data_IF_720074898350
#
_entry.id   IF_720074898350
#
_cell.length_a   1.000
_cell.length_b   1.000
_cell.length_c   1.000
_cell.angle_alpha   90.00
_cell.angle_beta   90.00
_cell.angle_gamma   90.00
#
_symmetry.space_group_name_H-M   'P 1'
#
loop_
_entity.id
_entity.type
_entity.pdbx_description
1 polymer ?
#
# COMPACT_ATOMS: atom_id res chain seq x y z
N UNK A 1 7.44 8.05 -8.17
CA UNK A 1 6.67 6.73 -7.00
C UNK A 1 7.20 7.13 -5.69
N UNK A 2 6.29 6.72 -5.15
CA UNK A 2 6.94 7.17 -3.32
C UNK A 2 7.23 5.71 -3.11
N UNK A 3 7.90 6.07 -1.80
CA UNK A 3 8.46 4.59 -1.38
C UNK A 3 7.63 5.21 0.37
N UNK A 4 7.89 4.17 0.65
CA UNK A 4 7.22 3.50 2.32
C UNK A 4 7.38 2.19 3.12
N UNK A 5 7.06 2.40 3.99
CA UNK A 5 7.28 1.15 4.96
C UNK A 5 5.63 0.63 5.60
N UNK A 6 5.95 -0.81 5.09
CA UNK A 6 4.22 -1.37 5.31
C UNK A 6 4.34 -1.06 6.94
N UNK A 7 3.30 -0.94 7.51
CA UNK A 7 2.97 -0.41 9.12
C UNK A 7 2.59 -2.05 9.51
N UNK A 8 1.63 -2.62 8.88
CA UNK A 8 1.14 -3.51 8.66
C UNK A 8 0.26 -4.04 8.07
N UNK A 9 -0.09 -5.36 7.25
CA UNK A 9 -0.90 -6.20 5.96
C UNK A 9 -1.97 -7.23 6.80
N UNK A 10 -2.95 -7.06 6.41
CA UNK A 10 -4.07 -8.54 6.63
C UNK A 10 -4.40 -8.99 5.80
N UNK A 11 -3.81 -10.22 5.10
CA UNK A 11 -4.35 -10.77 3.79
C UNK A 11 -5.85 -11.24 4.35
N UNK A 12 -5.86 -11.81 5.47
CA UNK A 12 -7.24 -12.11 5.26
C UNK A 12 -8.55 -11.63 5.42
N UNK A 13 -8.55 -10.11 5.90
CA UNK A 13 -9.36 -8.57 5.90
C UNK A 13 -8.97 -8.13 4.43
N UNK A 14 -7.94 -8.34 3.60
CA UNK A 14 -8.09 -7.81 2.38
C UNK A 14 -7.08 -6.45 2.43
N UNK A 15 -6.51 -5.74 3.40
CA UNK A 15 -6.06 -4.35 2.93
C UNK A 15 -4.82 -4.48 4.37
N UNK A 16 -4.16 -3.15 4.29
CA UNK A 16 -3.08 -2.63 5.28
C UNK A 16 -3.07 -1.31 4.96
N UNK A 17 -1.74 -1.05 5.82
CA UNK A 17 -1.36 0.50 5.78
C UNK A 17 -0.05 0.40 5.21
N UNK A 18 0.39 1.77 4.74
CA UNK A 18 2.32 2.03 4.48
C UNK A 18 2.07 3.48 4.81
N UNK A 19 3.61 3.07 5.71
CA UNK A 19 4.11 4.76 6.17
C UNK A 19 4.93 5.50 5.16
N UNK A 20 4.60 6.19 4.14
CA UNK A 20 5.38 7.08 3.65
C UNK A 20 6.84 7.68 4.27
N UNK A 21 7.83 7.73 3.15
CA UNK A 21 9.42 7.53 4.02
C UNK A 21 8.95 9.17 4.23
N UNK A 22 8.57 9.71 3.20
CA UNK A 22 8.01 11.55 3.42
C UNK A 22 7.64 12.17 4.34
N UNK A 23 7.14 11.37 5.35
CA UNK A 23 6.72 11.46 6.41
C UNK A 23 4.55 11.90 5.58
N UNK A 24 3.53 12.51 6.44
CA UNK A 24 2.50 12.21 6.19
C UNK A 24 1.50 11.15 7.22
N UNK A 25 0.54 11.37 6.18
CA UNK A 25 -0.74 10.24 6.61
C UNK A 25 -0.37 9.08 6.43
N UNK A 26 -0.89 7.54 7.18
CA UNK A 26 -0.53 6.57 6.26
C UNK A 26 -1.28 6.32 4.97
N UNK A 27 -1.15 5.54 4.77
CA UNK A 27 -1.68 5.19 3.03
C UNK A 27 -2.38 3.88 3.23
N UNK A 28 -3.40 3.93 2.99
CA UNK A 28 -4.05 2.92 3.07
C UNK A 28 -4.04 1.88 1.34
N UNK A 29 -4.18 0.41 1.41
CA UNK A 29 -3.07 -0.31 0.39
C UNK A 29 -4.08 -1.56 0.34
N UNK A 30 -5.02 -1.77 -0.38
CA UNK A 30 -5.82 -3.17 -0.13
C UNK A 30 -5.10 -4.59 -0.99
N UNK A 31 -5.85 -5.38 -0.92
CA UNK A 31 -5.07 -6.33 -1.45
C UNK A 31 -5.08 -6.81 -3.07
N UNK A 32 -6.23 -6.19 -3.95
CA UNK A 32 -6.14 -6.02 -5.10
C UNK A 32 -4.62 -5.23 -5.53
N UNK A 33 -4.38 -4.25 -4.95
CA UNK A 33 -3.11 -3.73 -5.42
C UNK A 33 -1.59 -4.78 -5.17
N UNK A 34 -1.77 -5.33 -4.10
CA UNK A 34 -1.08 -6.48 -4.19
C UNK A 34 -0.81 -7.79 -4.90
N UNK A 35 -2.17 -8.34 -5.24
CA UNK A 35 -2.47 -8.96 -6.12
C UNK A 35 -1.86 -8.57 -7.69
N UNK A 36 -2.03 -7.20 -7.91
CA UNK A 36 -1.81 -6.67 -9.30
C UNK A 36 0.27 -6.62 -9.60
N UNK A 37 0.50 -6.41 -8.37
CA UNK A 37 2.24 -6.44 -8.56
C UNK A 37 2.35 -7.58 -8.41
N UNK A 38 1.54 -8.67 -8.48
CA UNK A 38 2.23 -10.42 -8.59
C UNK A 38 2.71 -10.67 -7.37
N UNK A 39 2.22 -9.97 -6.35
CA UNK A 39 2.48 -10.69 -5.19
C UNK A 39 1.31 -11.14 -4.11
N UNK A 40 1.39 -11.58 -3.39
CA UNK A 40 0.48 -12.64 -2.17
C UNK A 40 0.09 -11.66 -1.26
N UNK A 41 1.33 -10.84 -0.28
CA UNK A 41 0.92 -10.42 0.95
C UNK A 41 2.10 -9.61 1.10
N UNK A 42 1.98 -8.52 1.90
CA UNK A 42 3.06 -7.35 2.37
C UNK A 42 3.65 -8.00 3.89
N UNK A 43 4.84 -7.85 4.38
CA UNK A 43 5.45 -8.01 5.62
C UNK A 43 5.24 -6.43 5.93
N UNK A 44 5.17 -6.84 7.60
CA UNK A 44 5.50 -5.35 8.32
C UNK A 44 6.46 -5.07 8.76
N UNK A 45 7.06 -3.80 7.97
CA UNK A 45 8.26 -2.97 8.18
C UNK A 45 8.97 -3.29 6.46
N UNK A 46 8.45 -4.18 5.69
CA UNK A 46 8.85 -4.01 3.98
C UNK A 46 8.80 -2.77 3.89
N UNK A 47 9.61 -2.14 2.91
CA UNK A 47 10.10 -1.17 2.01
C UNK A 47 9.02 -1.56 0.55
N UNK A 48 8.64 -0.45 0.45
CA UNK A 48 7.71 -0.62 -0.83
C UNK A 48 7.85 0.70 -2.02
N UNK A 49 8.04 0.67 -2.84
CA UNK A 49 7.42 1.98 -3.80
C UNK A 49 5.80 1.72 -4.23
N UNK A 50 5.13 2.90 -4.24
CA UNK A 50 3.72 2.57 -4.73
C UNK A 50 3.57 3.83 -5.14
N UNK A 51 2.29 4.67 -5.91
CA UNK A 51 1.63 5.11 -6.49
C UNK A 51 0.51 5.80 -5.72
N UNK A 52 0.23 6.88 -5.57
CA UNK A 52 -1.11 7.24 -4.81
C UNK A 52 -2.20 7.30 -5.95
N UNK A 53 -3.30 7.35 -5.32
CA UNK A 53 -4.16 6.78 -6.50
C UNK A 53 -5.81 7.07 -5.52
N UNK A 54 -6.45 7.97 -6.00
CA UNK A 54 -7.97 8.25 -5.01
C UNK A 54 -8.51 7.17 -5.74
N UNK A 55 -9.34 6.71 -4.71
CA UNK A 55 -10.53 5.97 -4.75
C UNK A 55 -12.05 6.81 -4.87
N UNK A 56 -12.55 6.59 -6.26
CA UNK A 56 -13.61 7.54 -6.45
C UNK A 56 -15.15 6.99 -5.43
N UNK A 57 -15.10 6.16 -4.85
CA UNK A 57 -16.37 5.43 -4.07
C UNK A 57 -16.37 6.29 -2.70
N UNK A 58 -15.11 6.78 -2.42
CA UNK A 58 -14.92 6.84 -0.65
C UNK A 58 -13.90 8.42 -0.83
N UNK A 59 -13.30 8.57 -1.40
CA UNK A 59 -12.40 10.09 -2.12
C UNK A 59 -11.32 9.50 -1.58
N UNK A 60 -10.92 8.43 -1.21
CA UNK A 60 -9.83 8.50 0.25
C UNK A 60 -8.48 7.92 -0.77
N UNK A 61 -7.39 8.33 -0.56
CA UNK A 61 -6.33 8.13 -1.51
C UNK A 61 -5.61 6.74 -0.87
N UNK A 62 -5.57 5.70 -1.92
CA UNK A 62 -5.02 4.23 -1.47
C UNK A 62 -3.85 4.22 -2.40
N UNK A 63 -2.54 3.26 -1.85
CA UNK A 63 -1.39 2.55 -2.62
C UNK A 63 -2.32 1.65 -4.12
N UNK A 64 -1.26 1.97 -5.10
CA UNK A 64 -1.36 1.51 -6.50
C UNK A 64 -0.03 1.12 -6.88
N UNK A 65 -0.22 0.26 -7.70
CA UNK A 65 1.39 0.01 -8.63
C UNK A 65 2.49 -0.18 -7.93
N UNK A 66 2.27 -1.49 -7.09
CA UNK A 66 3.15 -1.94 -5.87
C UNK A 66 4.53 -2.14 -6.83
N UNK A 67 5.51 -1.92 -6.34
CA UNK A 67 6.65 -2.85 -6.27
C UNK A 67 7.62 -2.64 -4.79
N UNK A 68 8.44 -4.01 -5.15
CA UNK A 68 9.81 -3.68 -4.49
C UNK A 68 10.97 -2.49 -4.55
N UNK A 69 11.00 -1.58 -3.02
CA UNK A 69 11.80 -1.21 -3.59
C UNK A 69 13.19 -1.04 -2.94
#
# INVERSE_FOLDING_TARGET
MQIGIVKWFNPTKGFGFIQPEAGGADVFVHISAVERAGMTSLNEGQRIGFELERDSRSGKMSAAQLQAA
#
